data_IF_815780107543
#
_entry.id   IF_815780107543
#
_cell.length_a   1.000
_cell.length_b   1.000
_cell.length_c   1.000
_cell.angle_alpha   90.00
_cell.angle_beta   90.00
_cell.angle_gamma   90.00
#
_symmetry.space_group_name_H-M   'P 1'
#
loop_
_entity.id
_entity.type
_entity.pdbx_description
1 polymer ?
#
# COMPACT_ATOMS: atom_id res chain seq x y z
N UNK A 1 8.06 9.75 -5.55
CA UNK A 1 7.52 10.93 -5.12
C UNK A 1 6.41 11.19 -3.46
N UNK A 2 7.02 11.95 -2.96
CA UNK A 2 6.87 11.75 -1.22
C UNK A 2 5.13 12.45 -0.46
N UNK A 3 4.32 11.56 -0.32
CA UNK A 3 2.98 12.93 0.11
C UNK A 3 2.86 12.72 1.95
N UNK A 4 3.05 13.78 2.79
CA UNK A 4 2.63 13.75 4.21
C UNK A 4 0.96 13.36 4.08
N UNK A 5 0.84 13.37 5.25
CA UNK A 5 -0.75 12.34 6.23
C UNK A 5 -1.76 13.97 5.83
N UNK A 6 -2.97 13.55 4.99
CA UNK A 6 -3.93 14.67 4.61
C UNK A 6 -3.63 15.64 3.96
N UNK A 7 -1.99 15.54 2.79
CA UNK A 7 -1.77 15.79 1.23
C UNK A 7 -3.01 15.44 0.22
N UNK A 8 -3.41 16.32 -0.34
CA UNK A 8 -3.64 16.31 -1.42
C UNK A 8 -3.26 16.07 -2.59
N UNK A 9 -3.17 14.90 -2.94
CA UNK A 9 -2.89 13.73 -4.03
C UNK A 9 -3.17 14.30 -5.17
N UNK A 10 -4.36 14.43 -5.50
CA UNK A 10 -5.54 14.66 -6.72
C UNK A 10 -6.39 15.16 -6.38
N UNK A 11 -6.60 16.21 -7.56
CA UNK A 11 -8.13 16.81 -7.39
C UNK A 11 -8.64 16.51 -8.88
N UNK A 12 -9.93 15.70 -8.87
CA UNK A 12 -10.35 15.72 -10.31
C UNK A 12 -11.51 15.67 -10.37
N UNK A 13 -11.99 16.54 -11.62
CA UNK A 13 -13.06 16.67 -12.37
C UNK A 13 -13.42 15.43 -13.20
N UNK A 14 -15.11 14.87 -12.99
CA UNK A 14 -15.50 13.73 -13.74
C UNK A 14 -15.63 14.04 -14.96
N UNK A 15 -14.94 12.97 -16.00
CA UNK A 15 -15.08 12.68 -17.30
C UNK A 15 -16.38 12.58 -17.82
N UNK A 16 -17.22 12.11 -16.88
CA UNK A 16 -18.86 11.51 -17.30
C UNK A 16 -19.49 11.36 -15.27
N UNK A 17 -20.66 11.74 -15.82
CA UNK A 17 -21.17 12.11 -14.11
C UNK A 17 -22.79 12.02 -14.62
N UNK A 18 -23.27 10.39 -13.71
CA UNK A 18 -24.50 10.63 -14.01
C UNK A 18 -25.17 10.45 -12.49
N UNK A 19 -26.72 11.25 -12.52
CA UNK A 19 -26.92 11.29 -11.15
C UNK A 19 -27.92 10.05 -11.18
N UNK A 20 -28.08 9.83 -10.19
CA UNK A 20 -29.21 8.98 -9.54
C UNK A 20 -30.68 9.24 -9.65
N UNK A 21 -31.29 8.17 -10.28
CA UNK A 21 -32.66 8.97 -10.59
C UNK A 21 -33.52 9.34 -8.89
N UNK A 22 -33.39 8.44 -7.97
CA UNK A 22 -33.78 8.84 -7.19
C UNK A 22 -33.37 9.90 -6.38
N UNK A 23 -32.44 10.14 -6.46
CA UNK A 23 -31.84 12.08 -6.37
C UNK A 23 -31.71 13.19 -7.20
N UNK A 24 -32.43 13.16 -8.25
CA UNK A 24 -32.28 13.63 -9.45
C UNK A 24 -33.40 14.68 -9.16
N UNK A 25 -33.84 15.09 -8.17
CA UNK A 25 -34.50 16.13 -7.66
C UNK A 25 -34.13 16.78 -6.32
N UNK A 26 -33.28 16.62 -5.56
CA UNK A 26 -32.56 16.53 -4.59
C UNK A 26 -31.15 17.55 -4.90
N UNK A 27 -30.23 16.62 -5.86
CA UNK A 27 -29.26 17.30 -6.23
C UNK A 27 -28.97 17.86 -7.74
N UNK A 28 -27.89 18.57 -8.29
CA UNK A 28 -27.77 19.17 -9.09
C UNK A 28 -27.19 18.29 -10.06
N UNK A 29 -27.57 17.66 -11.52
CA UNK A 29 -27.26 16.83 -12.52
C UNK A 29 -25.69 17.48 -12.78
N UNK A 30 -25.22 18.73 -12.81
CA UNK A 30 -24.24 18.68 -13.53
C UNK A 30 -23.41 18.63 -12.08
N UNK A 31 -23.28 19.02 -11.30
CA UNK A 31 -22.50 19.97 -10.32
C UNK A 31 -22.37 19.18 -8.92
N UNK A 32 -23.38 17.97 -8.90
CA UNK A 32 -23.94 17.45 -7.89
C UNK A 32 -23.98 18.59 -6.15
N UNK A 33 -24.35 19.55 -5.91
CA UNK A 33 -25.09 20.35 -5.12
C UNK A 33 -26.25 20.41 -4.68
N UNK A 34 -26.68 19.97 -3.47
CA UNK A 34 -28.14 20.26 -2.64
C UNK A 34 -28.25 21.73 -2.76
N UNK A 35 -29.47 22.26 -3.51
CA UNK A 35 -29.37 23.37 -4.02
C UNK A 35 -31.16 23.31 -4.27
N UNK A 36 -31.62 24.53 -4.36
CA UNK A 36 -32.83 24.77 -4.98
C UNK A 36 -32.68 24.38 -6.44
N UNK A 37 -33.45 23.48 -6.95
CA UNK A 37 -33.09 23.16 -8.32
C UNK A 37 -34.31 23.41 -9.10
N UNK A 38 -34.09 23.69 -10.62
CA UNK A 38 -35.42 23.72 -11.66
C UNK A 38 -34.87 22.47 -12.41
N UNK A 39 -36.07 22.36 -13.16
CA UNK A 39 -36.36 21.59 -14.59
C UNK A 39 -36.11 21.94 -15.67
N UNK A 40 -34.82 20.86 -16.39
CA UNK A 40 -34.72 21.75 -17.97
C UNK A 40 -36.11 21.60 -18.48
N UNK A 41 -36.77 22.63 -19.58
CA UNK A 41 -38.04 23.02 -19.41
C UNK A 41 -38.04 21.99 -21.02
N UNK A 42 -37.38 21.59 -21.52
CA UNK A 42 -37.37 20.81 -22.59
C UNK A 42 -37.52 19.24 -22.48
N UNK A 43 -36.40 18.58 -22.26
CA UNK A 43 -36.85 17.30 -21.38
C UNK A 43 -37.57 17.08 -20.15
N UNK A 44 -37.37 17.74 -19.27
CA UNK A 44 -38.31 17.57 -18.14
C UNK A 44 -37.68 16.19 -17.14
N UNK A 45 -36.59 15.84 -17.50
CA UNK A 45 -35.60 14.60 -17.23
C UNK A 45 -34.45 14.83 -16.41
N UNK A 46 -33.59 15.95 -16.24
CA UNK A 46 -32.62 16.98 -15.50
C UNK A 46 -32.86 18.17 -14.97
N UNK A 47 -32.31 18.19 -13.50
CA UNK A 47 -32.43 19.15 -13.17
C UNK A 47 -31.17 20.12 -12.89
N UNK A 48 -31.33 21.27 -12.62
CA UNK A 48 -30.10 21.81 -12.43
C UNK A 48 -30.31 23.36 -10.80
N UNK A 49 -28.86 23.36 -10.64
CA UNK A 49 -29.27 24.59 -9.40
C UNK A 49 -28.95 26.03 -9.57
N UNK A 50 -28.58 26.29 -11.29
CA UNK A 50 -27.95 27.33 -11.93
C UNK A 50 -28.67 27.40 -13.55
N UNK A 51 -28.87 28.02 -14.69
CA UNK A 51 -28.68 28.00 -15.61
C UNK A 51 -27.27 28.03 -16.30
N UNK A 52 -26.26 28.25 -15.60
CA UNK A 52 -25.02 28.09 -16.07
C UNK A 52 -24.45 26.45 -15.66
N UNK A 53 -24.76 25.79 -14.54
CA UNK A 53 -24.90 24.22 -14.59
C UNK A 53 -25.64 23.60 -15.86
N UNK A 54 -26.36 24.38 -16.31
CA UNK A 54 -27.52 23.58 -17.50
C UNK A 54 -26.31 23.72 -18.23
N UNK A 55 -25.84 24.91 -18.40
CA UNK A 55 -25.16 25.08 -19.91
C UNK A 55 -23.89 24.74 -20.09
N UNK A 56 -22.75 24.06 -18.91
CA UNK A 56 -21.71 23.55 -18.58
C UNK A 56 -22.12 22.12 -19.02
N UNK A 57 -23.25 21.50 -18.76
CA UNK A 57 -23.60 20.19 -18.93
C UNK A 57 -24.01 19.92 -20.80
N UNK A 58 -22.95 19.76 -21.29
CA UNK A 58 -22.39 19.35 -22.56
C UNK A 58 -23.04 18.58 -23.21
N UNK A 59 -23.05 17.29 -22.73
CA UNK A 59 -23.43 15.97 -22.36
C UNK A 59 -24.71 15.65 -22.52
N UNK A 60 -25.95 16.75 -21.41
CA UNK A 60 -26.88 16.95 -21.80
C UNK A 60 -27.78 17.52 -23.27
N UNK A 61 -26.52 18.73 -23.62
CA UNK A 61 -27.17 19.14 -24.73
C UNK A 61 -27.50 17.96 -25.81
N UNK A 62 -26.41 17.04 -26.30
CA UNK A 62 -26.54 16.08 -26.87
C UNK A 62 -27.98 14.87 -26.36
N UNK A 63 -28.12 14.96 -25.53
CA UNK A 63 -29.23 13.58 -25.02
C UNK A 63 -30.15 14.20 -24.97
N UNK A 64 -30.26 15.88 -24.77
CA UNK A 64 -31.96 16.47 -24.46
C UNK A 64 -33.13 15.97 -25.40
N UNK A 65 -32.76 16.27 -26.54
CA UNK A 65 -33.78 16.08 -27.89
C UNK A 65 -34.57 14.09 -27.23
N UNK A 66 -33.55 13.55 -27.17
CA UNK A 66 -33.89 12.03 -27.15
C UNK A 66 -34.52 11.95 -25.96
N UNK A 67 -33.92 12.20 -24.58
CA UNK A 67 -35.16 12.26 -23.29
C UNK A 67 -36.67 12.79 -23.81
N UNK A 68 -36.68 14.30 -24.43
CA UNK A 68 -37.73 14.73 -25.04
C UNK A 68 -38.56 13.78 -25.66
N UNK A 69 -38.34 13.17 -26.73
CA UNK A 69 -38.99 12.37 -27.51
C UNK A 69 -39.62 11.22 -27.11
N UNK A 70 -38.59 10.28 -26.65
CA UNK A 70 -38.85 9.13 -25.52
C UNK A 70 -40.05 9.54 -24.16
N UNK A 71 -40.17 10.25 -23.83
CA UNK A 71 -41.28 11.25 -23.25
C UNK A 71 -42.58 11.10 -23.66
N UNK A 72 -42.38 11.88 -24.89
CA UNK A 72 -43.55 11.87 -25.79
C UNK A 72 -44.22 10.76 -26.05
N UNK A 73 -43.66 9.19 -26.50
CA UNK A 73 -43.91 8.22 -27.28
C UNK A 73 -44.75 7.56 -25.83
N UNK A 74 -45.20 7.62 -24.50
CA UNK A 74 -45.69 6.99 -24.03
C UNK A 74 -45.57 5.48 -23.14
N UNK A 75 -44.46 4.60 -24.13
CA UNK A 75 -44.01 3.82 -23.77
C UNK A 75 -42.95 3.80 -22.50
N UNK A 76 -43.99 4.05 -20.91
CA UNK A 76 -42.82 3.91 -20.06
C UNK A 76 -42.73 2.92 -18.95
N UNK A 77 -42.19 1.82 -19.53
CA UNK A 77 -42.03 0.53 -18.40
C UNK A 77 -40.95 -0.46 -18.22
N UNK A 78 -39.91 1.16 -18.78
CA UNK A 78 -38.29 0.76 -18.17
C UNK A 78 -37.75 1.89 -17.36
N UNK A 79 -37.75 0.97 -16.24
CA UNK A 79 -37.06 1.93 -14.77
C UNK A 79 -35.74 2.48 -15.58
N UNK A 80 -36.02 3.84 -15.25
CA UNK A 80 -34.55 4.28 -16.11
C UNK A 80 -33.68 3.90 -14.97
N UNK A 81 -32.31 3.16 -15.19
CA UNK A 81 -31.21 2.16 -14.23
C UNK A 81 -30.18 3.33 -14.42
N UNK A 82 -29.68 3.66 -13.22
CA UNK A 82 -29.02 4.64 -12.95
C UNK A 82 -27.07 4.02 -14.02
N UNK A 83 -27.33 2.75 -13.90
CA UNK A 83 -26.16 2.56 -14.82
C UNK A 83 -26.35 2.76 -16.43
N UNK A 84 -27.28 2.80 -17.00
CA UNK A 84 -27.86 3.02 -18.09
C UNK A 84 -27.93 4.58 -18.31
N UNK A 85 -28.18 5.59 -17.71
CA UNK A 85 -27.78 6.77 -17.60
C UNK A 85 -26.31 7.63 -17.26
N UNK A 86 -25.32 6.59 -16.87
CA UNK A 86 -24.19 6.38 -16.72
C UNK A 86 -23.43 5.87 -18.13
N UNK A 87 -23.91 4.68 -18.99
CA UNK A 87 -23.49 4.07 -19.99
C UNK A 87 -23.81 5.21 -21.26
N UNK A 88 -25.37 5.86 -21.29
CA UNK A 88 -25.37 6.73 -22.11
C UNK A 88 -24.60 7.83 -22.34
N UNK A 89 -24.53 8.34 -20.96
CA UNK A 89 -23.62 9.50 -20.93
C UNK A 89 -22.24 9.23 -21.26
N UNK A 90 -21.45 7.78 -21.13
CA UNK A 90 -19.97 7.78 -21.76
C UNK A 90 -20.29 7.86 -23.36
N UNK A 91 -21.01 7.18 -24.05
CA UNK A 91 -21.11 7.08 -25.16
C UNK A 91 -21.96 8.20 -26.39
N UNK A 92 -22.38 9.45 -25.89
CA UNK A 92 -22.52 10.27 -25.88
C UNK A 92 -21.24 11.32 -25.51
N UNK A 93 -20.45 11.16 -24.77
CA UNK A 93 -18.79 12.14 -24.66
C UNK A 93 -18.27 11.31 -25.67
N UNK A 94 -17.74 10.12 -25.35
CA UNK A 94 -16.90 10.01 -26.63
C UNK A 94 -17.40 10.13 -28.40
N UNK A 95 -18.17 10.36 -28.44
CA UNK A 95 -19.20 11.07 -30.19
C UNK A 95 -18.96 12.47 -30.20
N UNK A 96 -18.65 12.98 -29.08
CA UNK A 96 -18.80 14.77 -29.08
C UNK A 96 -17.00 15.09 -29.30
N UNK A 97 -16.44 16.31 -29.56
CA UNK A 97 -15.36 17.07 -30.15
C UNK A 97 -14.24 16.92 -28.48
N UNK A 98 -14.04 15.71 -28.22
CA UNK A 98 -13.13 15.79 -26.99
C UNK A 98 -11.93 16.03 -27.46
N UNK A 99 -11.00 16.34 -26.56
CA UNK A 99 -9.45 16.56 -26.55
C UNK A 99 -8.74 15.12 -26.70
N UNK A 100 -8.04 14.98 -27.68
CA UNK A 100 -7.36 13.46 -27.90
C UNK A 100 -6.94 12.98 -26.84
N UNK A 101 -6.08 13.91 -26.20
CA UNK A 101 -5.62 13.05 -24.50
C UNK A 101 -6.68 12.50 -23.96
N UNK A 102 -7.56 13.07 -23.55
CA UNK A 102 -8.60 12.76 -22.76
C UNK A 102 -9.43 11.75 -22.96
N UNK A 103 -9.42 11.23 -24.72
CA UNK A 103 -10.10 10.32 -25.06
C UNK A 103 -8.77 9.05 -25.10
N UNK A 104 -7.74 9.25 -25.11
CA UNK A 104 -6.75 8.55 -25.41
C UNK A 104 -6.70 8.04 -23.73
N UNK A 105 -6.83 9.12 -22.88
CA UNK A 105 -6.63 8.50 -21.36
C UNK A 105 -7.87 7.55 -21.00
N UNK A 106 -8.88 7.71 -21.46
CA UNK A 106 -10.42 6.72 -21.58
C UNK A 106 -10.02 5.31 -22.31
N UNK A 107 -9.37 5.56 -23.26
CA UNK A 107 -9.35 4.41 -24.26
C UNK A 107 -8.45 3.74 -23.62
N UNK A 108 -7.43 3.76 -22.70
CA UNK A 108 -6.18 3.32 -21.79
C UNK A 108 -6.46 2.56 -21.01
N UNK A 109 -8.11 2.75 -20.59
CA UNK A 109 -8.52 2.32 -18.64
C UNK A 109 -8.72 0.68 -19.50
N UNK A 110 -8.44 -0.22 -18.45
CA UNK A 110 -8.75 -1.77 -18.57
C UNK A 110 -10.27 -1.90 -18.76
N UNK A 111 -10.69 -2.69 -19.75
CA UNK A 111 -12.17 -2.56 -20.29
C UNK A 111 -12.84 -4.25 -19.80
N UNK A 112 -11.44 -4.85 -19.15
CA UNK A 112 -11.72 -6.99 -19.03
C UNK A 112 -12.43 -7.38 -20.00
N UNK A 113 -12.18 -6.61 -21.61
CA UNK A 113 -13.08 -7.52 -22.90
C UNK A 113 -12.88 -9.01 -22.91
N UNK A 114 -12.26 -9.78 -22.44
CA UNK A 114 -12.39 -11.26 -22.79
C UNK A 114 -12.92 -11.93 -21.89
N UNK A 115 -12.95 -11.05 -20.84
CA UNK A 115 -13.57 -11.66 -19.14
C UNK A 115 -15.32 -11.73 -19.32
N UNK A 116 -15.29 -10.49 -19.70
CA UNK A 116 -16.73 -9.08 -19.85
C UNK A 116 -17.58 -10.54 -20.92
N UNK A 117 -17.26 -10.98 -21.92
CA UNK A 117 -17.44 -11.54 -23.28
C UNK A 117 -17.91 -13.29 -22.76
N UNK A 118 -17.07 -13.89 -21.91
CA UNK A 118 -17.01 -15.24 -21.04
C UNK A 118 -18.43 -15.11 -20.01
N UNK A 119 -18.40 -14.31 -19.24
CA UNK A 119 -19.50 -13.54 -17.61
C UNK A 119 -20.86 -13.27 -18.63
N UNK A 120 -21.61 -14.41 -18.61
CA UNK A 120 -23.47 -14.53 -19.28
C UNK A 120 -23.81 -13.55 -18.15
N UNK A 121 -23.22 -13.49 -16.93
CA UNK A 121 -24.44 -12.45 -16.58
C UNK A 121 -23.96 -10.33 -17.16
N UNK A 122 -22.68 -10.38 -16.82
CA UNK A 122 -22.47 -9.05 -17.49
C UNK A 122 -23.20 -8.57 -19.34
N UNK A 123 -22.95 -9.88 -19.67
CA UNK A 123 -23.53 -9.78 -21.13
C UNK A 123 -25.03 -9.24 -21.31
N UNK A 124 -25.45 -10.55 -20.81
CA UNK A 124 -27.06 -9.79 -20.65
C UNK A 124 -27.47 -8.45 -19.98
N UNK A 125 -26.44 -8.11 -18.46
CA UNK A 125 -26.99 -6.72 -18.76
C UNK A 125 -26.70 -5.53 -19.76
N UNK A 126 -25.44 -5.86 -20.32
CA UNK A 126 -24.91 -5.26 -21.38
C UNK A 126 -26.06 -4.90 -22.22
N UNK A 127 -26.34 -6.48 -22.22
CA UNK A 127 -27.55 -6.14 -23.62
C UNK A 127 -29.10 -5.34 -22.97
N UNK A 128 -29.41 -5.73 -22.19
CA UNK A 128 -30.25 -4.61 -21.12
C UNK A 128 -30.14 -3.66 -21.53
N UNK A 129 -28.99 -2.84 -21.32
CA UNK A 129 -28.66 -1.27 -21.29
C UNK A 129 -28.76 -1.08 -22.84
N UNK A 130 -27.72 -1.95 -23.62
CA UNK A 130 -27.93 -1.29 -24.95
C UNK A 130 -28.93 -1.40 -25.45
N UNK A 131 -30.22 -2.10 -25.19
CA UNK A 131 -31.89 -1.96 -25.85
C UNK A 131 -32.56 -1.03 -25.31
N UNK A 132 -31.58 -0.35 -24.09
CA UNK A 132 -32.32 0.81 -23.18
C UNK A 132 -31.94 2.05 -23.77
N UNK A 133 -30.95 2.12 -24.38
CA UNK A 133 -30.20 3.30 -24.66
C UNK A 133 -30.83 3.48 -26.56
N UNK A 134 -30.85 2.29 -26.81
CA UNK A 134 -31.89 2.30 -28.39
C UNK A 134 -33.12 2.84 -28.15
N UNK A 135 -33.49 2.59 -27.39
CA UNK A 135 -35.18 3.69 -27.32
C UNK A 135 -35.20 4.93 -26.90
N UNK A 136 -33.96 5.13 -26.34
CA UNK A 136 -33.52 6.66 -26.08
C UNK A 136 -33.17 7.63 -27.34
N UNK A 137 -32.25 6.92 -27.63
CA UNK A 137 -31.35 7.42 -28.69
C UNK A 137 -31.35 6.92 -30.66
N UNK A 138 -31.92 6.24 -30.51
CA UNK A 138 -32.43 5.42 -31.73
C UNK A 138 -31.34 4.50 -32.10
N UNK A 139 -31.57 3.75 -33.03
CA UNK A 139 -31.05 2.63 -33.95
C UNK A 139 -29.64 3.37 -34.52
N UNK A 140 -29.82 4.86 -35.28
CA UNK A 140 -28.76 5.15 -35.99
C UNK A 140 -27.32 5.86 -35.20
N UNK A 141 -27.78 6.00 -33.51
CA UNK A 141 -26.74 6.49 -32.76
C UNK A 141 -26.08 5.45 -32.70
N UNK A 142 -26.47 4.01 -32.57
CA UNK A 142 -25.68 2.82 -31.82
C UNK A 142 -25.47 2.32 -33.13
N UNK A 143 -25.48 2.94 -34.24
CA UNK A 143 -25.15 2.13 -35.37
C UNK A 143 -23.40 2.82 -35.78
N UNK A 144 -23.15 4.10 -34.88
CA UNK A 144 -21.62 4.41 -34.63
C UNK A 144 -20.68 3.81 -34.11
N UNK A 145 -21.47 2.64 -33.66
CA UNK A 145 -20.12 2.04 -32.65
C UNK A 145 -20.35 0.70 -32.77
N UNK A 146 -18.82 -0.07 -33.36
CA UNK A 146 -18.58 -1.09 -33.19
C UNK A 146 -19.07 -2.35 -31.76
N UNK A 147 -19.77 -3.46 -32.27
CA UNK A 147 -20.25 -4.36 -30.61
C UNK A 147 -19.14 -4.50 -30.29
N UNK A 148 -18.07 -4.41 -30.65
CA UNK A 148 -16.46 -4.22 -29.51
C UNK A 148 -16.54 -3.49 -28.81
N UNK A 149 -16.30 -1.78 -29.67
CA UNK A 149 -16.80 -1.02 -29.07
C UNK A 149 -17.56 -0.83 -27.70
N UNK A 150 -18.53 -0.89 -27.85
CA UNK A 150 -20.10 -0.99 -27.15
C UNK A 150 -19.35 -1.79 -25.80
N UNK A 151 -18.95 -3.25 -26.07
CA UNK A 151 -18.87 -3.57 -24.82
C UNK A 151 -17.52 -3.57 -23.97
N UNK A 152 -16.63 -2.84 -24.78
CA UNK A 152 -15.53 -2.01 -24.78
C UNK A 152 -15.68 -1.01 -23.56
N UNK A 153 -16.82 -0.29 -23.82
CA UNK A 153 -17.07 0.83 -23.20
C UNK A 153 -17.95 0.41 -22.05
N UNK A 154 -18.45 -0.83 -22.26
CA UNK A 154 -19.18 -1.05 -20.99
C UNK A 154 -18.45 -1.76 -20.01
N UNK A 155 -17.51 -2.48 -20.06
CA UNK A 155 -16.70 -2.43 -19.27
C UNK A 155 -15.48 -2.09 -18.71
N UNK A 156 -15.42 -0.47 -19.24
CA UNK A 156 -14.56 0.17 -18.67
C UNK A 156 -15.38 0.72 -17.35
N UNK A 157 -16.59 0.89 -18.08
CA UNK A 157 -17.99 1.69 -17.01
C UNK A 157 -18.09 1.04 -15.88
N UNK A 158 -17.92 -0.43 -16.04
CA UNK A 158 -18.29 -1.48 -15.08
C UNK A 158 -16.91 -1.38 -13.65
N UNK A 159 -15.83 -1.33 -14.36
CA UNK A 159 -14.54 -1.58 -13.52
C UNK A 159 -14.27 0.05 -12.71
N UNK A 160 -14.77 0.87 -13.64
CA UNK A 160 -14.15 2.79 -13.33
C UNK A 160 -14.82 3.48 -12.75
N UNK A 161 -16.31 2.79 -12.37
CA UNK A 161 -17.35 4.23 -12.00
C UNK A 161 -17.22 4.05 -10.68
N UNK A 162 -17.76 5.05 -10.25
CA UNK A 162 -16.93 5.74 -8.39
C UNK A 162 -18.54 6.22 -8.15
N UNK A 163 -19.06 5.56 -7.09
CA UNK A 163 -20.49 6.15 -6.50
C UNK A 163 -19.90 7.63 -5.88
N UNK A 164 -20.78 8.58 -6.64
CA UNK A 164 -20.43 10.16 -5.45
C UNK A 164 -21.22 9.85 -4.25
N UNK A 165 -20.86 10.30 -3.01
CA UNK A 165 -21.42 10.89 -2.35
C UNK A 165 -21.29 12.28 -1.68
N UNK A 166 -22.49 12.46 -0.73
CA UNK A 166 -22.21 14.00 -0.27
C UNK A 166 -22.99 13.32 1.24
N UNK A 167 -21.75 12.92 2.05
CA UNK A 167 -22.03 12.35 3.38
C UNK A 167 -22.43 11.00 3.44
N UNK A 168 -23.29 10.31 3.78
CA UNK A 168 -23.26 9.21 3.61
C UNK A 168 -24.88 8.91 2.55
N UNK A 169 -24.91 9.58 1.71
CA UNK A 169 -25.87 9.71 0.99
C UNK A 169 -25.03 9.34 -0.68
N UNK A 170 -25.73 8.66 -1.07
CA UNK A 170 -25.37 8.21 -2.74
C UNK A 170 -26.22 9.37 -3.25
N UNK A 171 -25.26 9.70 -4.25
CA UNK A 171 -25.78 10.61 -5.03
C UNK A 171 -26.08 9.98 -6.57
N UNK A 172 -25.06 9.58 -7.46
CA UNK A 172 -25.03 9.28 -7.96
C UNK A 172 -23.69 8.90 -8.42
N UNK A 173 -23.48 8.44 -10.06
CA UNK A 173 -22.54 7.82 -10.56
C UNK A 173 -20.85 8.79 -11.25
N UNK A 174 -19.54 8.63 -10.92
CA UNK A 174 -19.28 9.08 -11.87
C UNK A 174 -17.96 8.07 -12.64
N UNK A 175 -17.22 8.93 -13.80
CA UNK A 175 -15.94 8.07 -14.25
C UNK A 175 -14.48 9.85 -13.98
N UNK A 176 -13.86 9.03 -13.19
CA UNK A 176 -12.49 9.85 -13.13
C UNK A 176 -11.44 8.98 -13.22
N UNK A 177 -10.96 9.80 -14.87
CA UNK A 177 -9.84 8.82 -15.05
C UNK A 177 -8.02 8.68 -14.76
N UNK A 178 -8.23 9.61 -13.97
CA UNK A 178 -6.42 9.97 -13.45
C UNK A 178 -6.91 8.90 -12.34
N UNK A 179 -7.90 9.43 -10.94
CA UNK A 179 -8.38 8.16 -9.93
C UNK A 179 -8.26 6.92 -10.11
N UNK A 180 -8.88 6.58 -11.58
CA UNK A 180 -9.14 5.21 -12.21
C UNK A 180 -7.66 4.31 -12.01
N UNK A 181 -6.50 5.26 -12.32
CA UNK A 181 -4.98 4.62 -12.76
C UNK A 181 -4.13 3.89 -11.47
N UNK A 182 -4.95 4.63 -10.04
CA UNK A 182 -4.56 4.41 -9.06
C UNK A 182 -5.13 2.36 -8.59
N UNK A 183 -3.71 1.80 -8.14
CA UNK A 183 -3.94 0.46 -8.01
C UNK A 183 -4.55 -0.19 -6.57
N UNK A 184 -5.10 -1.01 -6.84
CA UNK A 184 -6.04 -1.51 -5.25
C UNK A 184 -5.41 -1.92 -4.33
N UNK A 185 -5.81 -1.69 -3.35
CA UNK A 185 -5.14 -2.55 -1.95
C UNK A 185 -6.52 -2.36 -0.36
N UNK A 186 -6.28 -3.43 -0.31
CA UNK A 186 -7.58 -3.70 0.99
C UNK A 186 -7.06 -2.60 2.32
N UNK A 187 -6.05 -2.05 2.12
CA UNK A 187 -5.52 -1.09 3.19
C UNK A 187 -4.75 -0.24 2.48
N UNK A 188 -5.73 0.67 1.90
CA UNK A 188 -4.92 2.12 0.86
C UNK A 188 -4.45 2.88 1.96
N UNK A 189 -3.29 3.40 0.97
CA UNK A 189 -2.58 4.47 2.14
C UNK A 189 -3.55 6.01 1.23
N UNK A 190 -4.80 5.86 0.51
CA UNK A 190 -5.07 7.38 0.78
C UNK A 190 -6.77 7.21 1.00
N UNK A 191 -7.26 8.18 1.03
CA UNK A 191 -9.07 8.20 0.48
C UNK A 191 -9.39 8.94 0.08
N UNK A 192 -10.42 8.30 -0.29
CA UNK A 192 -11.71 9.37 -1.51
C UNK A 192 -12.24 9.65 -0.78
N UNK A 193 -12.46 11.33 -1.08
CA UNK A 193 -13.68 12.33 -0.68
C UNK A 193 -14.07 12.86 -1.76
N UNK A 194 -15.43 13.37 -1.76
CA UNK A 194 -16.15 14.53 -2.40
C UNK A 194 -16.17 16.14 -2.30
N UNK A 195 -15.74 16.88 -3.20
CA UNK A 195 -16.19 18.22 -3.11
C UNK A 195 -17.24 18.59 -4.04
N UNK A 196 -18.42 18.26 -3.88
CA UNK A 196 -19.45 18.13 -4.82
C UNK A 196 -19.28 17.21 -5.83
N UNK A 197 -19.29 17.67 -7.02
CA UNK A 197 -18.65 16.00 -8.22
C UNK A 197 -17.44 16.25 -8.19
N UNK A 198 -16.71 16.85 -7.49
CA UNK A 198 -14.94 16.72 -7.39
C UNK A 198 -14.44 15.58 -6.90
N UNK A 199 -13.41 14.66 -7.28
CA UNK A 199 -12.92 13.76 -6.82
C UNK A 199 -11.83 14.61 -5.72
N UNK A 200 -11.67 14.30 -4.37
CA UNK A 200 -10.47 14.51 -3.83
C UNK A 200 -10.04 13.33 -3.37
N UNK A 201 -8.52 12.90 -3.73
CA UNK A 201 -8.04 11.94 -3.17
C UNK A 201 -6.68 12.75 -2.54
N UNK A 202 -6.60 12.01 -0.47
CA UNK A 202 -5.79 12.69 -0.13
C UNK A 202 -4.98 11.16 0.70
N UNK A 203 -3.83 11.76 1.19
CA UNK A 203 -2.47 10.64 2.06
C UNK A 203 -3.45 10.11 3.06
N UNK A 204 -3.29 9.15 3.81
CA UNK A 204 -4.01 9.09 5.12
C UNK A 204 -2.75 9.10 6.19
N UNK A 205 -1.62 8.43 5.50
CA UNK A 205 -0.31 8.94 5.85
C UNK A 205 0.87 8.84 5.41
N UNK A 206 1.81 8.90 6.05
CA UNK A 206 3.15 9.50 5.11
C UNK A 206 3.31 8.17 3.72
N UNK A 207 3.15 8.70 2.69
CA UNK A 207 3.32 7.72 1.64
C UNK A 207 5.24 8.35 1.06
N UNK A 208 5.66 7.47 1.05
CA UNK A 208 7.70 7.28 0.44
C UNK A 208 7.87 7.02 -0.56
N UNK A 209 9.26 7.35 -1.49
CA UNK A 209 9.18 7.38 -2.82
C UNK A 209 9.12 6.12 -3.28
N UNK A 210 9.41 5.07 -2.27
CA UNK A 210 9.12 3.60 -2.92
C UNK A 210 7.50 2.92 -3.10
N UNK A 211 6.68 3.77 -2.23
CA UNK A 211 5.31 3.39 -2.06
C UNK A 211 4.39 4.21 -3.20
N UNK A 212 3.68 3.65 -4.05
CA UNK A 212 2.91 3.99 -5.34
C UNK A 212 1.52 4.76 -4.11
N UNK A 213 0.59 5.74 -4.00
CA UNK A 213 -0.51 5.63 -3.93
C UNK A 213 -1.54 4.48 -4.02
N UNK A 214 -2.72 4.08 -3.09
CA UNK A 214 -3.69 2.82 -3.80
C UNK A 214 -5.13 3.53 -3.01
N UNK A 215 -6.17 3.23 -3.87
CA UNK A 215 -7.26 2.95 -3.40
C UNK A 215 -8.26 1.89 -2.91
N UNK A 216 -9.02 1.73 -2.64
CA UNK A 216 -10.14 0.59 -2.41
C UNK A 216 -10.91 0.71 -3.24
N UNK A 217 -11.23 -0.52 -3.93
CA UNK A 217 -12.17 -1.14 -4.97
C UNK A 217 -13.25 -1.71 -4.24
N UNK A 218 -12.60 -2.00 -2.69
CA UNK A 218 -14.17 -2.74 -2.42
C UNK A 218 -14.30 -1.99 -0.58
N UNK A 219 -15.66 -2.60 0.16
CA UNK A 219 -15.58 -1.79 1.59
C UNK A 219 -14.37 -2.78 2.11
N UNK A 220 -14.04 -1.89 3.50
CA UNK A 220 -12.77 -2.45 4.12
C UNK A 220 -12.91 -3.09 5.34
N UNK A 221 -14.79 -3.23 5.75
CA UNK A 221 -14.93 -3.96 7.00
C UNK A 221 -15.38 -5.07 6.04
N UNK A 222 -15.15 -5.56 4.64
CA UNK A 222 -15.05 -6.85 4.50
C UNK A 222 -14.44 -7.83 5.38
N UNK A 223 -14.67 -9.09 5.36
CA UNK A 223 -13.91 -9.99 5.61
C UNK A 223 -12.84 -10.29 4.40
N UNK A 224 -11.39 -11.50 5.06
CA UNK A 224 -10.74 -11.48 3.76
C UNK A 224 -11.14 -12.45 2.41
N UNK A 225 -11.93 -13.27 3.15
CA UNK A 225 -12.93 -14.08 1.86
C UNK A 225 -13.77 -13.61 0.99
N UNK A 226 -14.24 -12.44 1.56
CA UNK A 226 -14.96 -11.12 1.27
C UNK A 226 -14.88 -10.59 -0.21
N UNK A 227 -13.82 -9.94 0.40
CA UNK A 227 -12.71 -9.27 -0.45
C UNK A 227 -12.04 -9.94 -1.52
N UNK A 228 -11.61 -10.66 -1.22
CA UNK A 228 -10.87 -11.41 -2.42
C UNK A 228 -12.09 -12.11 -3.47
N UNK A 229 -13.21 -12.79 -2.77
CA UNK A 229 -14.35 -13.46 -3.96
C UNK A 229 -15.00 -12.39 -5.15
N UNK A 230 -15.40 -10.67 -3.93
CA UNK A 230 -15.56 -9.58 -4.42
C UNK A 230 -15.10 -8.79 -5.36
N UNK A 231 -13.40 -8.72 -5.31
CA UNK A 231 -12.84 -8.18 -6.48
C UNK A 231 -12.85 -9.10 -7.33
N UNK A 232 -12.51 -10.43 -7.38
CA UNK A 232 -12.38 -11.61 -8.79
C UNK A 232 -13.89 -11.44 -9.30
N UNK A 233 -14.64 -11.43 -8.61
CA UNK A 233 -16.15 -11.70 -9.23
C UNK A 233 -16.19 -9.99 -9.99
N UNK A 234 -16.25 -9.34 -9.74
CA UNK A 234 -16.57 -7.44 -10.13
C UNK A 234 -15.59 -6.64 -10.63
N UNK A 235 -14.04 -7.20 -10.67
CA UNK A 235 -12.65 -6.76 -10.82
C UNK A 235 -12.29 -7.81 -11.93
N UNK A 236 -12.43 -9.27 -11.73
CA UNK A 236 -11.47 -10.08 -12.46
C UNK A 236 -10.16 -10.20 -12.14
N UNK A 237 -9.62 -9.82 -10.95
CA UNK A 237 -8.39 -9.84 -10.23
C UNK A 237 -8.23 -10.17 -8.64
N UNK A 238 -7.22 -11.07 -8.46
CA UNK A 238 -7.08 -11.66 -7.42
C UNK A 238 -6.35 -10.74 -6.80
N UNK A 239 -6.53 -10.14 -5.34
CA UNK A 239 -5.52 -9.65 -4.77
C UNK A 239 -4.17 -10.04 -4.24
N UNK A 240 -3.22 -8.98 -4.06
CA UNK A 240 -2.12 -9.57 -3.36
C UNK A 240 -1.40 -8.19 -2.25
N UNK A 241 -2.36 -7.76 -1.61
CA UNK A 241 -1.90 -6.59 -0.83
C UNK A 241 -1.08 -7.36 0.19
N UNK A 242 -0.86 -6.23 1.16
CA UNK A 242 -0.10 -7.18 2.51
C UNK A 242 -1.83 -7.36 3.85
N UNK A 243 -2.48 -6.72 3.41
CA UNK A 243 -3.72 -7.21 3.94
C UNK A 243 -4.42 -8.65 3.75
N UNK A 244 -4.18 -9.09 2.58
CA UNK A 244 -4.76 -10.43 1.28
C UNK A 244 -3.82 -11.27 1.83
N UNK A 245 -2.31 -10.87 1.92
CA UNK A 245 -0.80 -11.86 2.14
C UNK A 245 -0.98 -12.01 4.15
N UNK A 246 -1.75 -11.19 4.73
CA UNK A 246 -1.27 -11.20 6.13
C UNK A 246 0.08 -10.85 6.58
N UNK A 247 0.47 -10.11 5.49
CA UNK A 247 1.91 -9.06 5.88
C UNK A 247 2.24 -7.61 6.32
N UNK A 248 1.89 -7.53 8.05
CA UNK A 248 1.93 -6.42 8.28
C UNK A 248 3.55 -5.35 7.98
N UNK A 249 3.33 -4.62 7.62
CA UNK A 249 4.40 -3.52 8.10
C UNK A 249 4.33 -3.25 9.20
N UNK A 250 5.95 -2.62 9.91
CA UNK A 250 6.53 -2.60 10.92
C UNK A 250 5.79 -0.90 12.02
N UNK A 251 6.14 -0.78 11.02
CA UNK A 251 5.48 0.87 11.54
C UNK A 251 4.28 0.38 12.23
N UNK A 252 3.23 -0.50 11.38
CA UNK A 252 1.70 -0.15 12.11
C UNK A 252 1.67 -1.01 13.07
N UNK A 253 2.54 -2.14 13.30
CA UNK A 253 2.78 -2.94 14.26
C UNK A 253 3.39 -1.82 15.37
N UNK A 254 4.68 -1.29 15.38
CA UNK A 254 4.74 -0.22 16.65
C UNK A 254 3.64 0.83 17.10
N UNK A 255 3.11 1.04 15.88
CA UNK A 255 2.12 2.02 16.41
C UNK A 255 0.71 1.56 17.30
N UNK A 256 -0.05 0.17 16.85
CA UNK A 256 -0.90 -0.37 17.40
C UNK A 256 -0.63 -0.48 18.27
N UNK A 257 1.36 -0.71 18.99
CA UNK A 257 1.48 -0.60 20.43
C UNK A 257 1.41 0.41 21.10
N UNK A 258 1.60 1.75 20.76
CA UNK A 258 1.39 2.60 20.82
C UNK A 258 2.65 2.96 21.94
N UNK A 259 3.62 3.07 21.15
CA UNK A 259 5.24 3.53 21.73
C UNK A 259 5.01 4.90 21.74
N UNK A 260 5.51 5.39 22.94
CA UNK A 260 5.29 6.73 23.10
C UNK A 260 6.52 7.40 22.92
N UNK A 261 7.02 7.96 21.55
CA UNK A 261 8.23 8.39 21.23
C UNK A 261 9.60 8.92 22.68
N UNK A 262 8.51 9.89 23.19
CA UNK A 262 9.30 11.00 23.89
C UNK A 262 10.08 10.31 25.24
N UNK A 263 8.91 9.13 25.57
CA UNK A 263 9.67 8.61 27.33
C UNK A 263 10.73 7.41 26.24
N UNK A 264 10.04 6.87 25.19
CA UNK A 264 11.06 5.62 24.78
C UNK A 264 12.15 6.38 24.37
N UNK A 265 12.77 7.78 23.79
CA UNK A 265 13.68 8.44 23.86
C UNK A 265 14.23 8.24 24.84
N UNK A 266 13.86 8.87 26.18
CA UNK A 266 14.42 9.16 27.40
C UNK A 266 14.82 7.82 27.88
N UNK A 267 13.75 6.57 27.78
CA UNK A 267 14.75 5.48 28.48
C UNK A 267 15.86 4.78 27.52
N UNK A 268 15.65 5.60 26.07
CA UNK A 268 17.02 4.95 24.96
C UNK A 268 18.57 5.72 25.90
N UNK A 269 18.38 6.89 26.11
CA UNK A 269 19.31 7.77 27.02
C UNK A 269 19.78 6.96 28.43
N UNK A 270 19.03 6.11 29.03
CA UNK A 270 19.17 5.44 30.34
C UNK A 270 20.05 3.71 30.10
N UNK A 271 19.59 3.72 28.64
CA UNK A 271 20.22 2.39 28.29
C UNK A 271 21.45 2.20 28.14
N UNK A 272 22.22 1.00 29.15
CA UNK A 272 23.74 0.54 29.18
C UNK A 272 24.11 -0.51 28.12
N UNK A 273 24.85 -0.86 27.89
CA UNK A 273 25.75 -1.97 27.17
C UNK A 273 26.70 -2.68 27.68
N UNK A 274 26.47 -3.70 27.64
CA UNK A 274 26.73 -4.62 29.16
C UNK A 274 27.98 -5.95 28.37
N UNK A 275 28.89 -6.04 28.40
CA UNK A 275 29.82 -7.50 27.96
C UNK A 275 29.97 -8.06 29.08
N UNK A 276 29.24 -9.30 28.79
CA UNK A 276 28.98 -10.48 30.29
C UNK A 276 29.26 -11.88 29.32
N UNK A 277 30.21 -12.55 29.94
CA UNK A 277 30.15 -14.32 29.71
C UNK A 277 29.18 -14.93 29.46
N UNK A 278 28.91 -15.55 28.54
CA UNK A 278 28.09 -16.82 28.25
C UNK A 278 27.12 -16.98 29.51
N UNK A 279 25.82 -17.40 29.75
CA UNK A 279 25.66 -17.82 30.69
C UNK A 279 25.15 -19.16 30.63
N UNK A 280 25.72 -20.18 31.41
CA UNK A 280 25.70 -21.46 31.20
C UNK A 280 24.74 -22.55 30.80
N UNK A 281 23.47 -21.93 30.39
CA UNK A 281 22.32 -23.00 30.58
C UNK A 281 21.94 -22.83 28.86
N UNK A 282 22.18 -22.14 27.79
CA UNK A 282 21.39 -21.95 26.69
C UNK A 282 22.29 -22.12 25.83
N UNK A 283 21.72 -22.13 24.38
CA UNK A 283 22.05 -23.19 23.29
C UNK A 283 23.09 -21.92 22.57
N UNK A 284 24.11 -22.95 21.80
CA UNK A 284 25.67 -23.12 21.76
C UNK A 284 26.04 -21.45 21.11
N UNK A 285 25.23 -20.37 20.95
CA UNK A 285 25.74 -19.13 19.95
C UNK A 285 25.08 -17.92 20.48
N UNK A 286 24.94 -17.55 21.64
CA UNK A 286 23.92 -16.67 21.85
C UNK A 286 24.91 -15.25 21.86
N UNK A 287 24.63 -14.33 21.06
CA UNK A 287 25.15 -12.93 20.74
C UNK A 287 25.28 -11.79 21.40
N UNK A 288 24.07 -12.07 21.83
CA UNK A 288 23.48 -10.62 22.81
C UNK A 288 22.06 -11.12 23.41
N UNK A 289 21.45 -10.36 24.43
CA UNK A 289 19.98 -11.04 25.36
C UNK A 289 20.00 -9.34 26.14
N UNK A 290 19.02 -9.61 26.68
CA UNK A 290 17.65 -8.39 27.45
C UNK A 290 17.19 -9.95 28.61
N UNK A 291 17.14 -9.44 29.64
CA UNK A 291 16.60 -10.30 30.40
C UNK A 291 15.41 -9.51 30.80
N UNK A 292 14.19 -10.55 31.22
CA UNK A 292 12.72 -10.22 31.23
C UNK A 292 12.57 -9.61 32.58
N UNK A 293 13.21 -9.82 33.74
CA UNK A 293 12.58 -9.50 35.39
C UNK A 293 13.51 -8.15 35.65
N UNK A 294 14.71 -8.52 35.29
CA UNK A 294 15.68 -7.66 35.58
C UNK A 294 15.93 -6.36 34.85
N UNK A 295 16.28 -5.19 35.40
CA UNK A 295 17.26 -3.84 34.67
C UNK A 295 16.45 -4.01 33.25
N UNK A 296 15.27 -3.00 33.29
CA UNK A 296 14.57 -2.82 31.53
C UNK A 296 15.92 -1.58 31.04
N UNK A 297 17.21 -1.04 30.96
CA UNK A 297 17.79 -0.66 30.25
C UNK A 297 19.17 -1.09 30.26
N UNK A 298 19.27 -2.59 30.21
CA UNK A 298 20.24 -3.21 29.93
C UNK A 298 20.31 -4.17 28.71
N UNK A 299 20.99 -3.69 27.38
CA UNK A 299 21.12 -4.65 26.37
C UNK A 299 23.07 -5.53 27.19
N UNK A 300 22.94 -6.71 27.36
CA UNK A 300 24.09 -7.31 27.19
C UNK A 300 24.44 -7.99 25.75
N UNK A 301 26.11 -7.96 25.78
CA UNK A 301 26.83 -8.20 24.40
C UNK A 301 26.88 -9.20 25.09
N UNK A 302 27.75 -10.27 24.29
CA UNK A 302 28.42 -11.79 24.41
C UNK A 302 29.71 -10.75 24.81
N UNK A 303 30.65 -11.29 25.78
CA UNK A 303 32.03 -10.74 25.66
C UNK A 303 33.33 -11.17 25.09
N UNK A 304 32.95 -12.20 24.03
CA UNK A 304 33.57 -12.62 23.20
C UNK A 304 33.89 -11.80 21.85
N UNK A 305 32.74 -10.85 21.71
CA UNK A 305 33.18 -9.64 20.57
C UNK A 305 34.52 -8.82 20.98
N UNK A 306 34.18 -8.26 22.76
CA UNK A 306 35.08 -7.70 23.25
C UNK A 306 36.26 -8.32 23.30
N UNK A 307 36.91 -9.25 23.49
CA UNK A 307 38.21 -9.93 23.67
C UNK A 307 38.57 -10.19 22.32
N UNK A 308 37.61 -10.68 20.96
CA UNK A 308 38.10 -10.49 19.65
C UNK A 308 38.76 -9.06 19.32
N UNK A 309 37.87 -7.86 19.73
CA UNK A 309 38.47 -6.43 19.21
C UNK A 309 39.65 -5.88 19.83
N UNK A 310 39.94 -6.64 21.31
CA UNK A 310 41.64 -6.65 21.64
C UNK A 310 42.52 -6.98 21.49
N UNK A 311 41.83 -8.55 20.48
CA UNK A 311 43.06 -9.20 19.53
C UNK A 311 43.48 -8.54 18.52
N UNK A 312 42.70 -7.72 17.99
CA UNK A 312 42.51 -7.51 16.52
C UNK A 312 43.24 -5.84 16.17
N UNK A 313 43.06 -5.47 17.71
CA UNK A 313 43.82 -4.40 17.74
C UNK A 313 45.15 -3.75 17.85
N UNK A 314 45.91 -4.79 17.89
CA UNK A 314 47.53 -5.21 18.05
C UNK A 314 48.31 -4.88 16.75
N UNK A 315 47.47 -5.36 15.17
CA UNK A 315 47.84 -5.39 14.11
C UNK A 315 46.03 -4.36 13.45
N UNK A 316 45.88 -3.14 13.79
CA UNK A 316 44.49 -2.89 13.24
C UNK A 316 44.03 -2.26 11.90
N UNK A 317 45.13 -2.37 11.04
CA UNK A 317 45.42 -1.35 9.37
C UNK A 317 45.31 -2.82 8.77
N UNK A 318 45.40 -4.60 9.53
CA UNK A 318 45.73 -5.13 8.77
C UNK A 318 44.26 -5.85 9.18
N UNK A 319 43.81 -5.87 10.25
CA UNK A 319 42.04 -6.24 10.32
C UNK A 319 41.00 -5.63 10.10
N UNK A 320 41.24 -4.24 9.75
CA UNK A 320 40.44 -3.37 9.39
C UNK A 320 38.58 -3.96 8.99
N UNK A 321 38.91 -4.72 8.35
CA UNK A 321 37.37 -5.53 7.49
C UNK A 321 36.79 -6.17 8.67
N UNK A 322 37.43 -6.78 9.43
CA UNK A 322 37.26 -7.54 10.35
C UNK A 322 36.41 -6.79 11.50
N UNK A 323 36.97 -5.56 12.15
CA UNK A 323 37.02 -4.45 13.00
C UNK A 323 35.34 -3.98 12.81
N UNK A 324 35.37 -3.60 11.16
CA UNK A 324 34.17 -3.02 11.19
C UNK A 324 32.73 -3.84 11.20
N UNK A 325 33.18 -5.34 10.62
CA UNK A 325 32.54 -6.52 10.73
C UNK A 325 31.37 -6.56 12.00
N UNK A 326 32.60 -6.56 12.52
CA UNK A 326 32.40 -6.89 14.22
C UNK A 326 31.51 -5.76 14.79
N UNK A 327 31.78 -4.18 14.89
CA UNK A 327 31.24 -3.10 15.14
C UNK A 327 29.65 -3.26 14.23
N UNK A 328 29.96 -3.27 12.91
CA UNK A 328 28.31 -3.34 12.52
C UNK A 328 27.38 -4.15 13.08
N UNK A 329 27.84 -5.65 13.58
CA UNK A 329 27.23 -6.17 14.02
C UNK A 329 26.78 -6.45 15.03
N UNK A 330 27.69 -5.63 15.86
CA UNK A 330 27.07 -5.45 17.48
C UNK A 330 26.01 -4.49 17.65
N UNK A 331 26.07 -2.88 16.21
CA UNK A 331 25.30 -2.15 16.24
C UNK A 331 23.69 -3.10 16.04
N UNK A 332 24.01 -3.91 14.99
CA UNK A 332 22.60 -4.60 14.84
C UNK A 332 21.95 -5.31 15.64
N UNK A 333 22.93 -6.12 16.32
CA UNK A 333 22.35 -6.84 17.98
C UNK A 333 21.93 -5.77 19.03
N UNK A 334 22.28 -4.45 19.03
CA UNK A 334 21.72 -3.05 20.26
C UNK A 334 20.39 -3.20 19.67
N UNK A 335 20.58 -2.63 17.91
CA UNK A 335 19.21 -1.94 17.83
C UNK A 335 18.14 -3.55 17.78
N UNK A 336 18.33 -5.03 17.49
CA UNK A 336 17.54 -5.95 17.84
C UNK A 336 16.81 -6.23 19.28
N UNK A 337 18.38 -5.85 20.36
CA UNK A 337 17.74 -5.89 21.88
C UNK A 337 16.67 -4.78 22.25
N UNK A 338 16.81 -3.49 21.38
CA UNK A 338 16.17 -2.57 21.82
C UNK A 338 14.89 -2.84 21.49
N UNK A 339 14.48 -3.32 20.66
CA UNK A 339 13.36 -3.81 19.89
C UNK A 339 12.21 -4.61 21.04
N UNK A 340 12.92 -4.96 21.73
CA UNK A 340 12.37 -5.84 22.94
C UNK A 340 12.35 -4.81 24.18
N UNK A 341 13.74 -4.16 24.27
CA UNK A 341 12.98 -3.44 25.45
C UNK A 341 12.05 -1.97 25.06
N UNK A 342 11.48 -1.75 23.69
CA UNK A 342 10.72 -0.57 23.37
C UNK A 342 9.24 -1.73 24.36
N UNK A 343 8.84 -2.62 24.11
CA UNK A 343 7.58 -3.69 24.56
C UNK A 343 7.79 -3.24 26.27
N UNK A 344 8.95 -4.11 26.62
CA UNK A 344 9.30 -4.00 27.87
C UNK A 344 9.31 -2.50 29.43
N UNK A 345 9.77 -1.53 28.13
CA UNK A 345 9.33 -0.10 28.81
C UNK A 345 7.80 -0.19 28.80
N UNK A 346 6.91 -0.36 28.62
CA UNK A 346 5.67 -0.36 28.15
C UNK A 346 4.70 -1.78 29.20
N UNK A 347 5.93 -2.67 29.74
CA UNK A 347 5.51 -3.47 31.20
C UNK A 347 5.10 -4.75 30.02
N UNK A 348 5.13 -4.92 28.60
CA UNK A 348 5.15 -6.44 28.15
C UNK A 348 6.47 -6.81 27.94
N UNK A 349 6.39 -7.55 29.00
CA UNK A 349 7.70 -8.58 29.11
C UNK A 349 8.17 -9.30 28.27
N UNK A 350 7.44 -9.93 27.32
CA UNK A 350 7.49 -11.10 26.57
C UNK A 350 6.84 -10.69 24.94
N UNK A 351 7.37 -10.69 24.05
CA UNK A 351 6.91 -10.04 22.76
C UNK A 351 5.76 -10.45 22.13
N UNK A 352 4.70 -9.82 21.49
CA UNK A 352 3.75 -10.63 21.52
C UNK A 352 3.43 -11.28 20.40
N UNK A 353 2.85 -12.51 20.67
CA UNK A 353 2.75 -13.81 19.43
C UNK A 353 2.60 -13.08 18.34
N UNK A 354 1.33 -11.97 17.52
CA UNK A 354 1.09 -11.49 16.74
C UNK A 354 2.80 -11.16 15.65
N UNK A 355 3.53 -10.73 16.39
CA UNK A 355 4.59 -10.19 16.01
C UNK A 355 6.03 -11.26 16.03
N UNK A 356 5.57 -12.14 16.80
CA UNK A 356 6.65 -13.39 17.17
C UNK A 356 8.14 -13.01 17.74
N UNK A 357 8.77 -12.14 17.16
CA UNK A 357 10.11 -11.81 17.37
C UNK A 357 10.23 -9.92 16.97
N UNK A 358 10.56 -9.62 17.93
CA UNK A 358 10.45 -8.20 17.74
C UNK A 358 11.69 -7.71 17.07
N UNK A 359 12.73 -8.60 17.03
CA UNK A 359 14.14 -7.61 16.92
C UNK A 359 14.34 -7.95 15.93
N UNK A 360 14.03 -9.30 15.00
CA UNK A 360 14.36 -9.64 13.74
C UNK A 360 13.25 -9.08 13.13
N UNK A 361 11.85 -8.68 13.68
CA UNK A 361 10.66 -7.90 12.85
C UNK A 361 11.64 -6.41 12.81
N UNK A 362 12.34 -6.28 13.47
CA UNK A 362 12.78 -4.80 13.26
C UNK A 362 13.93 -4.62 12.63
N UNK A 363 14.95 -5.60 12.34
CA UNK A 363 15.83 -5.99 11.18
C UNK A 363 15.40 -6.80 9.98
N UNK A 364 14.22 -6.98 9.82
CA UNK A 364 13.76 -7.13 9.06
C UNK A 364 13.22 -5.66 7.83
N UNK A 365 12.41 -4.54 8.84
CA UNK A 365 12.38 -3.66 7.94
C UNK A 365 13.60 -2.79 8.06
N UNK A 366 14.82 -2.92 8.77
CA UNK A 366 15.85 -1.55 8.33
C UNK A 366 16.87 -2.54 7.42
N UNK A 367 16.55 -4.51 7.36
CA UNK A 367 17.63 -4.75 6.28
C UNK A 367 16.97 -5.48 5.73
N UNK A 368 15.57 -5.54 5.61
CA UNK A 368 15.09 -6.75 4.83
C UNK A 368 15.38 -8.18 4.89
N UNK A 369 15.77 -8.61 6.01
CA UNK A 369 16.03 -9.93 6.60
C UNK A 369 16.49 -10.08 7.69
N UNK A 370 17.07 -10.86 7.79
CA UNK A 370 17.45 -11.86 9.20
C UNK A 370 19.08 -11.09 9.29
N UNK A 371 19.84 -10.90 9.89
CA UNK A 371 21.50 -10.39 10.20
C UNK A 371 22.00 -11.15 10.50
N UNK A 372 22.91 -12.09 10.27
CA UNK A 372 23.64 -12.97 10.54
C UNK A 372 25.48 -12.24 10.66
N UNK A 373 26.36 -12.90 11.56
CA UNK A 373 27.70 -12.92 11.14
C UNK A 373 28.48 -14.45 10.35
N UNK A 374 29.00 -14.24 9.78
CA UNK A 374 30.16 -15.24 8.84
C UNK A 374 31.60 -15.59 10.04
N UNK A 375 31.63 -16.52 10.26
CA UNK A 375 32.61 -17.25 11.22
C UNK A 375 33.48 -18.40 10.76
N UNK A 376 34.83 -18.15 11.09
CA UNK A 376 35.63 -19.30 10.98
C UNK A 376 36.54 -19.85 12.03
N UNK A 377 36.78 -21.09 12.45
CA UNK A 377 36.45 -22.36 11.33
C UNK A 377 34.82 -22.59 12.01
N UNK A 378 34.24 -23.58 11.24
CA UNK A 378 32.73 -24.09 11.46
C UNK A 378 32.87 -24.97 12.78
N UNK A 379 33.14 -24.54 14.03
CA UNK A 379 33.54 -25.03 15.58
C UNK A 379 32.75 -23.66 16.50
N UNK A 380 32.85 -24.31 17.87
CA UNK A 380 32.67 -23.48 18.67
C UNK A 380 33.20 -22.49 18.80
N UNK A 381 32.51 -20.94 18.90
CA UNK A 381 32.73 -19.62 18.60
C UNK A 381 33.11 -18.93 19.71
N UNK A 382 34.47 -18.58 19.76
CA UNK A 382 35.12 -18.06 20.70
C UNK A 382 36.17 -16.79 20.23
N UNK A 383 37.09 -16.09 20.93
CA UNK A 383 37.95 -15.05 20.66
C UNK A 383 38.76 -15.27 19.94
N UNK A 384 39.16 -16.41 19.49
CA UNK A 384 40.20 -17.11 18.43
C UNK A 384 39.53 -17.25 16.73
N UNK A 385 38.07 -17.14 16.80
CA UNK A 385 37.17 -17.08 15.75
C UNK A 385 36.93 -15.88 14.30
N UNK A 386 37.78 -15.99 13.83
CA UNK A 386 37.61 -15.07 12.69
C UNK A 386 36.33 -14.24 12.46
N UNK A 387 35.88 -13.35 12.00
CA UNK A 387 34.84 -13.12 11.45
C UNK A 387 34.92 -11.86 10.16
N UNK A 388 34.30 -12.32 9.02
CA UNK A 388 34.50 -11.85 7.65
C UNK A 388 33.56 -11.25 6.78
N UNK A 389 32.58 -11.62 7.19
CA UNK A 389 31.38 -11.17 6.65
C UNK A 389 29.97 -11.19 7.15
N UNK A 390 28.65 -10.11 6.81
CA UNK A 390 27.61 -10.22 7.75
C UNK A 390 26.66 -10.93 6.11
N UNK A 391 25.42 -11.74 6.47
CA UNK A 391 24.85 -12.20 5.62
C UNK A 391 22.98 -11.88 5.99
N UNK A 392 21.96 -11.61 5.05
CA UNK A 392 21.00 -11.67 4.91
C UNK A 392 20.93 -12.83 5.04
N UNK A 393 19.19 -13.22 5.48
CA UNK A 393 18.03 -13.91 5.68
C UNK A 393 17.27 -13.22 5.26
N UNK A 394 16.53 -13.14 3.97
CA UNK A 394 14.98 -12.69 3.66
C UNK A 394 14.17 -13.24 4.13
N UNK A 395 12.88 -12.89 4.69
CA UNK A 395 12.21 -13.67 5.65
C UNK A 395 10.56 -13.92 4.52
N UNK A 396 10.76 -13.01 3.84
CA UNK A 396 9.56 -12.89 2.76
C UNK A 396 9.47 -14.01 1.07
N UNK A 397 10.58 -14.19 1.43
CA UNK A 397 10.77 -14.98 0.36
C UNK A 397 11.53 -16.17 0.80
N UNK A 398 11.39 -17.71 0.29
CA UNK A 398 12.54 -18.82 0.62
C UNK A 398 13.68 -18.87 0.79
N UNK A 399 14.61 -19.05 1.68
CA UNK A 399 15.88 -19.67 1.72
C UNK A 399 16.60 -19.01 1.12
N UNK A 400 16.73 -17.41 0.44
CA UNK A 400 17.90 -16.49 -0.37
C UNK A 400 18.75 -16.02 0.82
N UNK A 401 20.07 -16.20 0.89
CA UNK A 401 21.27 -16.10 1.70
C UNK A 401 21.55 -15.09 0.75
N UNK A 402 21.93 -13.61 1.15
CA UNK A 402 22.95 -12.72 0.34
C UNK A 402 24.09 -12.06 1.51
N UNK A 403 25.49 -12.16 0.95
CA UNK A 403 26.25 -11.40 1.89
C UNK A 403 26.37 -10.11 1.51
N UNK A 404 26.60 -9.40 2.05
CA UNK A 404 26.72 -7.84 2.22
C UNK A 404 28.31 -7.89 1.63
N UNK A 405 28.30 -6.51 0.67
CA UNK A 405 29.11 -6.30 0.37
C UNK A 405 29.93 -5.14 1.57
N UNK A 406 31.16 -5.60 1.85
CA UNK A 406 32.17 -4.67 2.95
C UNK A 406 32.13 -3.38 2.12
N UNK A 407 33.27 -3.44 1.01
CA UNK A 407 33.62 -1.85 0.02
C UNK A 407 32.15 -1.25 -0.33
N UNK A 408 31.40 -1.81 -0.45
CA UNK A 408 30.22 -0.40 -0.65
C UNK A 408 29.47 -0.32 0.10
N UNK A 409 29.05 -1.06 0.94
CA UNK A 409 28.02 -1.09 2.21
C UNK A 409 28.71 -1.21 3.95
N UNK A 410 29.50 -2.53 4.10
CA UNK A 410 29.94 -2.17 5.74
C UNK A 410 30.57 -1.25 5.78
N UNK A 411 31.36 -0.89 5.28
CA UNK A 411 32.61 -0.03 5.51
C UNK A 411 32.54 1.53 5.45
N UNK A 412 31.53 2.00 4.62
CA UNK A 412 30.59 3.25 4.20
C UNK A 412 29.74 3.54 5.64
N UNK A 413 28.92 2.62 6.16
CA UNK A 413 28.11 2.25 7.23
C UNK A 413 29.31 2.57 8.22
N UNK A 414 29.98 1.87 8.32
CA UNK A 414 31.23 2.24 9.64
C UNK A 414 31.46 3.55 9.64
N UNK A 415 31.83 4.12 8.49
CA UNK A 415 32.57 5.46 8.43
C UNK A 415 30.97 6.42 7.88
N UNK A 416 29.69 6.56 8.58
CA UNK A 416 28.86 7.18 8.02
C UNK A 416 29.02 8.84 8.78
N UNK A 417 28.87 9.72 8.09
CA UNK A 417 28.97 11.29 8.34
C UNK A 417 27.23 11.93 8.64
N UNK A 418 26.98 12.30 9.65
CA UNK A 418 26.01 12.97 9.87
C UNK A 418 25.12 14.16 8.79
N UNK A 419 26.09 14.36 8.01
CA UNK A 419 25.38 15.38 6.38
C UNK A 419 24.67 14.14 5.39
N UNK A 420 25.10 12.90 5.55
CA UNK A 420 24.75 12.43 4.45
C UNK A 420 22.97 11.42 4.48
N UNK A 421 22.76 11.80 3.65
CA UNK A 421 21.09 11.00 3.18
C UNK A 421 21.24 9.59 3.89
N UNK A 422 20.93 9.72 5.17
CA UNK A 422 20.48 8.14 5.64
C UNK A 422 19.57 7.22 5.63
N UNK A 423 18.94 7.06 4.12
CA UNK A 423 18.22 6.42 2.99
C UNK A 423 19.65 5.58 2.65
N UNK A 424 20.66 6.15 2.01
CA UNK A 424 21.92 5.45 1.78
C UNK A 424 22.63 4.41 2.62
N UNK A 425 21.92 4.40 4.16
CA UNK A 425 22.80 3.76 4.34
C UNK A 425 21.61 2.07 5.27
N UNK A 426 20.63 2.77 4.71
CA UNK A 426 19.20 1.46 5.03
C UNK A 426 19.42 1.01 3.82
N UNK A 427 19.70 0.94 2.38
CA UNK A 427 19.89 0.23 1.17
C UNK A 427 21.01 -0.57 0.79
N UNK A 428 20.84 -1.43 1.40
CA UNK A 428 22.12 -3.18 1.27
C UNK A 428 22.28 -3.03 -0.40
N UNK A 429 23.72 -3.14 -0.22
CA UNK A 429 24.20 -3.54 -1.34
C UNK A 429 25.00 -5.01 -0.96
N UNK A 430 25.09 -6.17 -2.09
CA UNK A 430 25.35 -7.26 -1.78
C UNK A 430 26.49 -7.49 -2.71
N UNK A 431 27.50 -8.26 -2.20
CA UNK A 431 28.73 -9.41 -3.10
C UNK A 431 27.97 -10.26 -4.09
N UNK A 432 28.32 -10.92 -4.97
CA UNK A 432 27.98 -12.15 -5.96
C UNK A 432 28.71 -13.49 -5.28
N UNK A 433 29.72 -13.28 -4.51
CA UNK A 433 30.79 -13.83 -3.71
C UNK A 433 29.86 -14.94 -2.68
N UNK A 434 30.53 -16.56 -3.74
CA UNK A 434 29.82 -17.35 -2.47
C UNK A 434 30.74 -17.35 -1.59
N UNK A 435 30.26 -18.62 -0.96
CA UNK A 435 31.45 -18.92 0.92
C UNK A 435 32.48 -19.82 0.48
N UNK A 436 33.41 -18.88 1.44
CA UNK A 436 34.20 -20.10 1.68
C UNK A 436 33.85 -21.37 2.26
N UNK A 437 34.37 -22.18 2.14
CA UNK A 437 34.63 -23.76 3.03
C UNK A 437 34.84 -23.67 4.12
N UNK A 438 34.32 -24.13 4.85
CA UNK A 438 34.62 -24.49 6.66
C UNK A 438 33.98 -22.81 7.44
N UNK A 439 32.61 -22.62 6.63
CA UNK A 439 32.44 -21.25 7.30
C UNK A 439 30.92 -21.37 7.92
N UNK A 440 30.70 -20.76 9.32
CA UNK A 440 29.56 -20.55 10.12
C UNK A 440 29.17 -19.85 9.68
N UNK A 441 27.29 -19.75 9.97
CA UNK A 441 26.31 -18.17 9.89
C UNK A 441 25.65 -18.37 11.17
N UNK A 442 26.27 -17.54 12.16
CA UNK A 442 26.05 -17.78 13.70
C UNK A 442 24.82 -16.17 13.85
N UNK A 443 23.68 -16.33 14.35
CA UNK A 443 23.03 -15.62 14.80
C UNK A 443 21.93 -16.43 15.96
N UNK A 444 22.29 -15.47 17.50
CA UNK A 444 21.39 -15.97 18.23
C UNK A 444 21.14 -14.93 19.67
N UNK A 445 20.05 -14.03 19.40
CA UNK A 445 19.61 -13.66 20.39
C UNK A 445 18.21 -14.37 21.46
N UNK A 446 18.49 -13.60 22.40
CA UNK A 446 17.27 -14.59 23.32
C UNK A 446 17.17 -13.72 24.33
N UNK A 447 15.91 -13.54 24.90
CA UNK A 447 15.36 -13.59 26.49
C UNK A 447 15.76 -14.05 27.20
N UNK A 448 16.43 -14.09 28.59
CA UNK A 448 16.34 -14.86 29.88
C UNK A 448 15.84 -14.61 30.80
N UNK A 449 14.99 -15.66 31.55
CA UNK A 449 14.92 -15.42 32.82
C UNK A 449 15.96 -14.75 33.71
N UNK A 450 15.57 -14.28 34.84
CA UNK A 450 16.70 -14.32 36.17
C UNK A 450 17.46 -15.17 36.43
N UNK A 451 16.40 -16.80 36.22
CA UNK A 451 17.01 -17.58 37.34
C UNK A 451 17.86 -18.69 36.44
N UNK A 452 18.71 -18.04 35.36
CA UNK A 452 19.48 -19.12 34.48
C UNK A 452 21.09 -18.76 34.82
N UNK A 453 21.29 -18.04 35.06
CA UNK A 453 22.87 -17.88 35.99
C UNK A 453 23.10 -18.99 36.54
#
# INVERSE_FOLDING_TARGET
MFFKKDQIILKETPFVIAIDLIQNKNYCGFCFQNKKLFECPSCQHFFYCSRECERKDVIHKKECTAFKNYSECGSCDLLEIDLQRLFLRILVRTKMDINPIELASFNSLTDEYDNIVKDKERINQFKYLKNGIRQIMGNEFLSEFSEKDLISYFGRMLIHKTNVKSGNNLIGMALYLEASRYKHSCEPNTTISFSDSKLILKANRLITQDESPTISLCETNLSDSERKTYLKKFFYFDCHCLKCTGTQPIKVIFAEFEINCNSSLENIGKTKIVFETRPANDKKHILSWTYRESNPNTIYINKIFQERLEILKSNRKENIEEIETITFLMCVLILHELAHLLFRWKGVKVTPDKIKEAGIKLEDWLFGGKVMILTKPRSNWSSCSKHYGIRIRKIVTDIKYSRLSYPEYISKVCHFKPEEDFELYTTLVCDEIKNEPDTLALKSCDQLPETSC
#
